data_IF_265925514692
#
_entry.id   IF_265925514692
#
_cell.length_a   1.000
_cell.length_b   1.000
_cell.length_c   1.000
_cell.angle_alpha   90.00
_cell.angle_beta   90.00
_cell.angle_gamma   90.00
#
_symmetry.space_group_name_H-M   'P 1'
#
loop_
_entity.id
_entity.type
_entity.pdbx_description
1 polymer ?
#
# COMPACT_ATOMS: atom_id res chain seq x y z
N UNK A 1 -1.79 -4.14 22.69
CA UNK A 1 -0.63 -3.21 22.50
C UNK A 1 -1.30 -2.62 21.30
N UNK A 2 -2.09 -1.34 20.90
CA UNK A 2 -3.04 -0.78 19.95
C UNK A 2 -1.93 -1.17 18.85
N UNK A 3 -3.06 -2.12 17.99
CA UNK A 3 -2.62 -1.87 16.24
C UNK A 3 -2.78 -0.79 15.69
N UNK A 4 -1.91 -0.04 15.33
CA UNK A 4 -1.96 1.34 14.46
C UNK A 4 -2.00 1.04 12.98
N UNK A 5 -3.49 0.76 13.18
CA UNK A 5 -4.23 0.79 11.98
C UNK A 5 -3.94 1.83 11.21
N UNK A 6 -4.17 1.67 9.81
CA UNK A 6 -4.31 2.74 8.40
C UNK A 6 -5.05 2.43 7.36
N UNK A 7 -5.78 3.64 7.35
CA UNK A 7 -6.84 3.24 5.72
C UNK A 7 -6.29 4.47 4.76
N UNK A 8 -5.99 4.44 3.37
CA UNK A 8 -6.07 4.91 2.18
C UNK A 8 -6.54 4.11 1.12
N UNK A 9 -6.39 4.88 0.28
CA UNK A 9 -6.84 4.40 -1.55
C UNK A 9 -5.81 4.43 -2.84
N UNK A 10 -5.65 3.64 -3.16
CA UNK A 10 -4.01 3.22 -4.04
C UNK A 10 -5.28 4.00 -5.85
N UNK A 11 -4.68 4.72 -6.22
CA UNK A 11 -5.75 5.25 -8.07
C UNK A 11 -4.95 4.36 -9.00
N UNK A 12 -5.54 3.45 -9.23
CA UNK A 12 -4.72 2.47 -10.63
C UNK A 12 -6.10 2.76 -11.90
N UNK A 13 -5.71 3.56 -13.04
CA UNK A 13 -6.21 3.91 -14.29
C UNK A 13 -7.60 3.58 -14.19
N UNK A 14 -8.01 4.90 -13.34
CA UNK A 14 -9.28 5.38 -12.89
C UNK A 14 -10.39 4.08 -11.63
N UNK A 15 -9.12 3.27 -11.60
CA UNK A 15 -9.94 2.66 -10.44
C UNK A 15 -9.48 2.80 -9.00
N UNK A 16 -10.38 3.05 -7.86
CA UNK A 16 -9.70 3.41 -6.70
C UNK A 16 -10.34 1.94 -5.83
N UNK A 17 -9.09 1.95 -5.28
CA UNK A 17 -8.88 0.38 -4.48
C UNK A 17 -8.68 0.89 -3.20
N UNK A 18 -9.57 0.20 -2.22
CA UNK A 18 -9.82 1.17 -0.89
C UNK A 18 -8.91 -0.16 -0.17
N UNK A 19 -7.98 0.50 0.45
CA UNK A 19 -6.93 -0.28 1.80
C UNK A 19 -7.25 0.28 2.57
N UNK A 20 -8.06 -0.71 3.86
CA UNK A 20 -8.85 -0.55 4.92
C UNK A 20 -8.56 -1.35 6.10
N UNK A 21 -7.85 -0.49 7.09
CA UNK A 21 -7.64 -1.20 8.49
C UNK A 21 -5.92 -2.26 8.35
N UNK A 22 -5.13 -1.58 7.80
CA UNK A 22 -4.10 -2.30 7.56
C UNK A 22 -3.18 -1.84 8.87
N UNK A 23 -2.29 -2.75 9.24
CA UNK A 23 -1.04 -2.46 10.16
C UNK A 23 -0.74 -1.59 9.35
N UNK A 24 0.42 -0.38 10.15
CA UNK A 24 1.65 0.15 10.15
C UNK A 24 2.79 -0.44 10.10
N UNK A 25 2.92 -1.70 9.87
CA UNK A 25 3.82 -2.76 9.95
C UNK A 25 3.86 -3.39 8.81
N UNK A 26 2.73 -3.78 8.27
CA UNK A 26 2.72 -3.97 7.01
C UNK A 26 3.63 -3.82 5.71
N UNK A 27 4.61 -4.26 5.18
CA UNK A 27 5.33 -4.21 4.33
C UNK A 27 4.68 -3.60 2.75
N UNK A 28 5.31 -3.40 1.77
CA UNK A 28 4.63 -2.39 0.51
C UNK A 28 4.82 -3.91 0.01
N UNK A 29 5.51 -4.77 0.22
CA UNK A 29 5.23 -6.46 -0.28
C UNK A 29 4.24 -6.68 -0.61
N UNK A 30 3.86 -6.67 0.82
CA UNK A 30 2.05 -7.48 1.25
C UNK A 30 1.02 -6.23 0.54
N UNK A 31 1.37 -4.82 0.46
CA UNK A 31 0.72 -4.13 -0.04
C UNK A 31 0.60 -4.51 -1.67
N UNK A 32 1.47 -4.89 -2.43
CA UNK A 32 1.29 -5.03 -3.66
C UNK A 32 1.06 -6.58 -3.98
N UNK A 33 0.60 -7.30 -3.52
CA UNK A 33 0.79 -8.83 -3.43
C UNK A 33 -1.25 -8.17 -3.39
N UNK A 34 -1.96 -7.53 -2.71
CA UNK A 34 -3.40 -7.41 -2.38
C UNK A 34 -3.65 -6.31 -3.60
N UNK A 35 -3.05 -5.73 -4.18
CA UNK A 35 -2.74 -5.11 -5.43
C UNK A 35 -2.74 -5.80 -6.76
N UNK A 36 -1.82 -6.98 -7.07
CA UNK A 36 -1.86 -7.98 -7.69
C UNK A 36 -3.83 -8.45 -8.05
N UNK A 37 -4.32 -8.90 -7.13
CA UNK A 37 -5.44 -8.74 -7.64
C UNK A 37 -6.60 -8.51 -8.10
N UNK A 38 -6.57 -6.83 -7.95
CA UNK A 38 -7.21 -6.27 -8.51
C UNK A 38 -6.38 -5.18 -9.12
N UNK A 39 -5.58 -5.44 -9.86
CA UNK A 39 -4.76 -4.12 -11.26
C UNK A 39 -4.26 -5.68 -11.63
N UNK A 40 -4.27 -7.28 -11.96
CA UNK A 40 -3.55 -7.65 -12.36
C UNK A 40 -2.21 -7.53 -12.95
N UNK A 41 -1.49 -6.48 -11.98
CA UNK A 41 0.05 -6.25 -12.41
C UNK A 41 0.83 -6.64 -11.54
N UNK A 42 1.56 -7.67 -12.06
CA UNK A 42 2.73 -8.88 -11.29
C UNK A 42 3.61 -8.06 -10.15
N UNK A 43 3.99 -7.98 -9.36
CA UNK A 43 4.88 -7.53 -8.08
C UNK A 43 5.81 -6.85 -8.69
N UNK A 44 6.71 -7.50 -9.97
CA UNK A 44 7.79 -7.28 -10.09
C UNK A 44 7.43 -5.59 -11.12
N UNK A 45 6.49 -5.85 -11.58
CA UNK A 45 6.60 -4.10 -12.81
C UNK A 45 5.29 -3.68 -11.74
N UNK A 46 4.35 -3.77 -11.01
CA UNK A 46 4.00 -2.62 -10.02
C UNK A 46 5.26 -1.90 -9.27
N UNK A 47 5.05 -0.39 -9.77
CA UNK A 47 5.55 0.80 -9.26
C UNK A 47 4.98 1.74 -8.28
N UNK A 48 4.38 1.45 -7.33
CA UNK A 48 4.23 1.89 -6.22
C UNK A 48 4.62 3.57 -5.86
N UNK A 49 3.78 4.84 -5.76
CA UNK A 49 4.35 5.97 -5.66
C UNK A 49 3.87 6.37 -4.41
N UNK A 50 4.45 7.19 -3.08
CA UNK A 50 3.97 8.05 -2.22
C UNK A 50 4.99 8.96 -1.55
N UNK A 51 4.62 10.05 -1.87
CA UNK A 51 5.82 11.26 -2.15
C UNK A 51 7.09 10.72 -2.60
N UNK A 52 7.70 9.24 -2.77
CA UNK A 52 8.62 9.12 -3.27
C UNK A 52 8.33 7.22 -3.95
N UNK A 53 9.35 6.98 -4.69
CA UNK A 53 9.57 5.68 -4.83
C UNK A 53 9.10 4.71 -3.80
N UNK A 54 7.65 3.67 -3.42
CA UNK A 54 8.32 2.58 -2.93
C UNK A 54 8.92 1.24 -2.64
N UNK A 55 9.76 0.79 -1.90
CA UNK A 55 10.62 -0.37 -2.03
C UNK A 55 9.72 -1.73 -1.01
N UNK A 56 10.03 -2.35 -1.69
CA UNK A 56 9.63 -3.86 -0.96
C UNK A 56 9.68 -3.92 0.47
N UNK A 57 10.76 -3.90 0.72
CA UNK A 57 11.59 -4.52 1.99
C UNK A 57 10.90 -3.15 2.82
N UNK A 58 10.58 -2.22 2.64
CA UNK A 58 9.82 -1.02 4.13
C UNK A 58 8.76 -1.17 4.42
N UNK A 59 8.05 -1.23 6.03
CA UNK A 59 6.88 -0.67 5.83
C UNK A 59 6.33 0.37 5.84
N UNK A 60 4.54 0.50 6.20
CA UNK A 60 3.84 1.99 5.96
C UNK A 60 4.35 2.61 7.18
N UNK A 61 4.94 2.34 8.25
CA UNK A 61 5.54 3.07 9.56
C UNK A 61 7.04 4.04 8.85
N UNK A 62 7.81 3.03 8.01
CA UNK A 62 9.03 3.39 7.55
C UNK A 62 8.89 4.57 6.34
N UNK A 63 7.69 4.21 5.51
CA UNK A 63 7.32 5.10 4.24
C UNK A 63 6.54 6.06 4.79
N UNK A 64 6.28 6.86 6.29
CA UNK A 64 5.59 7.88 6.68
C UNK A 64 4.08 7.60 6.44
N UNK A 65 2.72 6.64 6.13
CA UNK A 65 1.63 6.88 5.55
C UNK A 65 1.24 7.47 6.48
N UNK A 66 0.29 8.04 6.05
CA UNK A 66 -0.73 8.50 7.07
C UNK A 66 -2.14 8.12 6.68
N UNK A 67 -2.92 7.77 7.58
CA UNK A 67 -4.49 7.59 6.91
C UNK A 67 -5.28 8.92 6.41
N UNK A 68 -5.79 8.54 5.51
CA UNK A 68 -6.56 9.11 4.92
C UNK A 68 -7.31 8.96 3.80
N UNK A 69 -8.83 8.61 3.50
CA UNK A 69 -9.58 8.50 2.69
C UNK A 69 -9.89 9.66 1.83
#
# INVERSE_FOLDING_TARGET
>A
MSEDKISFQVNFKGNIIPVESWSLDNTIHELKEYLVESTGVPLEFQKLLYKSVLKDGKTFRECNFKSGI
#
